data_IF_406208741536
#
_entry.id   IF_406208741536
#
_cell.length_a   1.000
_cell.length_b   1.000
_cell.length_c   1.000
_cell.angle_alpha   90.00
_cell.angle_beta   90.00
_cell.angle_gamma   90.00
#
_symmetry.space_group_name_H-M   'P 1'
#
loop_
_entity.id
_entity.type
_entity.pdbx_description
1 polymer ?
#
# COMPACT_ATOMS: atom_id res chain seq x y z
N UNK A 1 -4.75 14.35 -17.00
CA UNK A 1 -5.69 14.86 -17.21
C UNK A 1 -6.77 15.74 -16.18
N UNK A 2 -6.97 16.63 -16.69
CA UNK A 2 -8.22 17.29 -16.07
C UNK A 2 -9.17 17.60 -16.02
N UNK A 3 -10.35 17.47 -15.17
CA UNK A 3 -11.87 17.59 -15.31
C UNK A 3 -12.85 18.05 -14.54
N UNK A 4 -13.29 18.56 -16.04
CA UNK A 4 -13.78 20.49 -15.49
C UNK A 4 -15.53 20.30 -15.44
N UNK A 5 -15.81 21.01 -15.13
CA UNK A 5 -17.46 21.83 -15.00
C UNK A 5 -17.87 22.36 -15.79
N UNK A 6 -18.96 21.94 -16.69
CA UNK A 6 -19.58 22.60 -18.46
C UNK A 6 -19.87 23.57 -17.90
N UNK A 7 -20.32 24.31 -16.56
CA UNK A 7 -21.20 25.13 -16.32
C UNK A 7 -20.16 26.35 -16.01
N UNK A 8 -18.90 26.31 -15.77
CA UNK A 8 -18.23 27.08 -14.92
C UNK A 8 -16.95 27.49 -15.21
N UNK A 9 -16.95 26.37 -16.02
CA UNK A 9 -15.07 25.80 -16.26
C UNK A 9 -13.82 25.46 -15.16
N UNK A 10 -14.85 25.17 -14.13
CA UNK A 10 -14.13 25.02 -12.67
C UNK A 10 -13.60 23.65 -13.13
N UNK A 11 -12.29 23.78 -12.55
CA UNK A 11 -11.65 21.96 -12.19
C UNK A 11 -12.52 21.34 -11.31
N UNK A 12 -12.83 19.60 -11.65
CA UNK A 12 -13.58 19.46 -10.60
C UNK A 12 -12.08 18.58 -9.44
N UNK A 13 -12.55 18.70 -8.69
CA UNK A 13 -11.45 18.00 -7.31
C UNK A 13 -12.08 17.75 -6.03
N UNK A 14 -11.49 16.52 -5.79
CA UNK A 14 -12.10 15.93 -4.24
C UNK A 14 -13.62 15.24 -4.33
N UNK A 15 -13.37 14.90 -5.46
CA UNK A 15 -14.90 13.97 -5.37
C UNK A 15 -14.70 12.00 -6.69
N UNK A 16 -15.60 11.45 -6.33
CA UNK A 16 -15.40 10.58 -7.10
C UNK A 16 -15.60 10.65 -8.73
N UNK A 17 -14.96 10.07 -9.80
CA UNK A 17 -14.75 9.88 -10.92
C UNK A 17 -14.84 9.13 -11.92
N UNK A 18 -15.43 8.97 -13.08
CA UNK A 18 -14.98 7.50 -14.02
C UNK A 18 -14.32 8.09 -15.15
N UNK A 19 -13.51 7.17 -15.12
CA UNK A 19 -12.73 7.39 -16.72
C UNK A 19 -12.43 6.03 -17.51
N UNK A 20 -12.38 5.92 -18.55
CA UNK A 20 -13.08 4.86 -19.58
C UNK A 20 -13.53 3.07 -18.74
N UNK A 21 -14.58 3.75 -17.92
CA UNK A 21 -15.21 2.60 -17.37
C UNK A 21 -14.98 2.19 -15.88
N UNK A 22 -13.27 2.71 -15.38
CA UNK A 22 -12.66 2.57 -14.38
C UNK A 22 -13.07 3.49 -12.95
N UNK A 23 -13.58 3.33 -12.37
CA UNK A 23 -13.78 4.35 -11.00
C UNK A 23 -12.95 4.53 -10.66
N UNK A 24 -12.44 5.56 -9.88
CA UNK A 24 -11.45 6.67 -9.04
C UNK A 24 -12.15 8.04 -8.34
N UNK A 25 -10.48 8.44 -8.26
CA UNK A 25 -11.03 9.73 -7.23
C UNK A 25 -10.41 11.13 -8.03
N UNK A 26 -10.78 12.38 -7.73
CA UNK A 26 -10.05 13.18 -8.54
C UNK A 26 -9.35 14.17 -6.72
N UNK A 27 -8.60 14.10 -7.55
CA UNK A 27 -7.52 14.88 -5.97
C UNK A 27 -7.78 16.45 -6.06
N UNK A 28 -7.18 16.95 -4.98
CA UNK A 28 -7.34 18.31 -4.52
C UNK A 28 -6.79 19.44 -5.96
N UNK A 29 -6.12 18.92 -6.96
CA UNK A 29 -5.62 19.46 -8.09
C UNK A 29 -6.84 19.02 -9.69
N UNK A 30 -7.64 18.43 -8.95
CA UNK A 30 -8.36 17.48 -10.17
C UNK A 30 -7.73 16.75 -11.32
N UNK A 31 -6.59 15.72 -10.74
CA UNK A 31 -6.36 14.53 -11.62
C UNK A 31 -6.48 13.08 -11.07
N UNK A 32 -7.52 12.43 -11.75
CA UNK A 32 -8.14 11.44 -11.68
C UNK A 32 -6.23 10.72 -11.36
N UNK A 33 -7.38 9.47 -9.95
CA UNK A 33 -6.21 8.79 -9.44
C UNK A 33 -7.30 7.03 -9.12
N UNK A 34 -6.57 6.23 -9.34
CA UNK A 34 -7.32 5.01 -8.64
C UNK A 34 -6.42 3.83 -8.29
N UNK A 35 -6.71 2.57 -7.40
CA UNK A 35 -5.91 2.21 -6.73
C UNK A 35 -4.77 2.08 -5.91
N UNK A 36 -3.76 2.01 -5.72
CA UNK A 36 -2.75 2.83 -4.57
C UNK A 36 -2.23 4.10 -4.90
N UNK A 37 -3.05 4.74 -3.63
CA UNK A 37 -2.61 6.00 -3.77
C UNK A 37 -1.71 6.75 -2.29
N UNK A 38 -0.71 7.14 -2.93
CA UNK A 38 0.33 7.18 -1.91
C UNK A 38 -0.08 9.16 -1.15
N UNK A 39 -0.61 9.40 -0.14
CA UNK A 39 -1.39 10.35 0.99
C UNK A 39 0.03 11.46 1.12
N UNK A 40 0.91 10.07 2.07
CA UNK A 40 2.38 11.38 2.53
C UNK A 40 3.26 10.40 2.78
N UNK A 41 4.51 10.35 1.66
CA UNK A 41 5.67 9.48 1.91
C UNK A 41 6.13 9.73 3.02
N UNK A 42 6.40 10.72 3.40
CA UNK A 42 7.58 10.94 4.24
C UNK A 42 6.72 10.20 5.84
N UNK A 43 5.65 10.05 5.71
CA UNK A 43 4.80 9.07 7.03
C UNK A 43 4.54 7.72 6.45
N UNK A 44 4.68 7.48 5.21
CA UNK A 44 4.10 5.94 4.62
C UNK A 44 2.91 5.50 4.69
N UNK A 45 1.81 6.77 4.47
CA UNK A 45 0.85 7.41 4.27
C UNK A 45 -0.11 6.60 3.16
N UNK A 46 -0.33 5.33 2.69
CA UNK A 46 -0.95 4.51 1.83
C UNK A 46 -2.88 4.65 1.68
N UNK A 47 -3.25 4.79 0.83
CA UNK A 47 -4.88 4.02 0.68
C UNK A 47 -5.01 3.52 -0.59
N UNK A 48 -5.91 2.75 -0.75
CA UNK A 48 -6.65 2.09 -2.02
C UNK A 48 -7.96 2.34 -2.14
N UNK A 49 -8.26 2.81 -3.62
CA UNK A 49 -9.31 3.15 -4.12
C UNK A 49 -9.77 1.94 -4.68
N UNK A 50 -10.64 1.18 -4.64
CA UNK A 50 -11.44 0.19 -5.47
C UNK A 50 -11.79 0.54 -6.65
N UNK A 51 -11.22 0.03 -7.75
CA UNK A 51 -11.11 0.36 -9.42
C UNK A 51 -13.14 0.44 -9.69
N UNK A 52 -13.34 -0.77 -9.41
CA UNK A 52 -15.14 -1.22 -9.36
C UNK A 52 -16.16 -0.32 -9.18
N UNK A 53 -15.65 -0.41 -7.34
CA UNK A 53 -16.62 1.05 -7.00
C UNK A 53 -16.46 2.51 -6.99
N UNK A 54 -15.04 2.94 -7.10
CA UNK A 54 -14.40 4.78 -6.51
C UNK A 54 -14.71 4.78 -5.27
N UNK A 55 -14.57 3.92 -4.73
CA UNK A 55 -14.85 4.46 -3.05
C UNK A 55 -13.25 3.22 -2.21
N UNK A 56 -12.58 4.47 -1.55
CA UNK A 56 -11.77 4.09 -0.31
C UNK A 56 -12.31 2.68 0.50
N UNK A 57 -11.08 1.90 0.57
CA UNK A 57 -11.36 0.69 2.06
C UNK A 57 -11.06 1.73 3.34
N UNK A 58 -12.01 1.61 4.13
CA UNK A 58 -12.14 2.02 5.68
C UNK A 58 -12.65 1.11 6.54
N UNK A 59 -11.96 0.75 7.49
CA UNK A 59 -11.86 0.19 8.97
C UNK A 59 -12.13 -1.46 8.51
N UNK A 60 -11.59 -2.51 7.45
CA UNK A 60 -11.64 -3.21 6.74
C UNK A 60 -10.68 -3.69 6.10
N UNK A 61 -10.58 -5.24 5.87
CA UNK A 61 -10.12 -6.03 5.41
C UNK A 61 -10.22 -6.28 3.84
N UNK A 62 -8.68 -6.32 3.05
CA UNK A 62 -9.46 -6.04 1.46
C UNK A 62 -8.11 -7.44 1.12
N UNK A 63 -8.41 -7.97 -0.50
CA UNK A 63 -7.50 -8.57 -0.88
C UNK A 63 -7.44 -7.96 -2.46
N UNK A 64 -6.10 -7.40 -2.36
CA UNK A 64 -5.86 -6.70 -3.35
C UNK A 64 -4.40 -7.31 -4.21
N UNK A 65 -4.77 -8.30 -5.18
CA UNK A 65 -3.66 -8.42 -5.90
C UNK A 65 -3.03 -9.98 -5.69
N UNK A 66 -4.09 -10.53 -4.84
CA UNK A 66 -3.59 -11.76 -3.94
C UNK A 66 -3.33 -11.41 -2.47
N UNK A 67 -2.64 -10.27 -2.19
CA UNK A 67 -2.33 -9.99 -0.67
C UNK A 67 -3.59 -9.24 0.24
N UNK A 68 -3.83 -9.82 0.98
CA UNK A 68 -4.69 -9.25 2.29
C UNK A 68 -3.74 -7.92 3.00
N UNK A 69 -4.84 -6.84 2.71
CA UNK A 69 -4.41 -5.62 3.17
C UNK A 69 -5.64 -5.17 4.62
N UNK A 70 -4.85 -4.49 5.55
CA UNK A 70 -5.77 -3.79 6.14
C UNK A 70 -5.86 -2.33 5.89
N UNK A 71 -7.35 -1.75 6.73
CA UNK A 71 -7.12 -0.33 6.23
C UNK A 71 -7.59 0.06 7.57
N UNK A 72 -7.58 1.33 7.83
CA UNK A 72 -7.57 1.83 9.73
C UNK A 72 -9.18 2.91 9.09
N UNK A 73 -9.48 3.24 10.00
CA UNK A 73 -10.76 3.93 10.20
C UNK A 73 -10.66 5.17 9.26
N UNK A 74 -9.41 5.94 8.68
CA UNK A 74 -9.43 6.72 7.90
C UNK A 74 -8.78 6.31 6.68
N UNK A 75 -9.22 5.08 6.41
CA UNK A 75 -8.61 4.65 4.86
C UNK A 75 -7.21 4.63 4.82
N UNK A 76 -6.30 4.67 5.46
CA UNK A 76 -4.83 4.57 5.67
C UNK A 76 -4.57 2.61 5.81
N UNK A 77 -3.76 2.50 4.79
CA UNK A 77 -2.94 1.09 5.22
C UNK A 77 -2.50 1.06 6.15
N UNK A 78 -2.48 -0.07 7.39
CA UNK A 78 -1.91 -0.36 8.61
C UNK A 78 -0.53 -1.22 7.98
N UNK A 79 0.43 -0.79 8.35
CA UNK A 79 1.55 -1.87 8.37
C UNK A 79 1.83 -2.36 9.60
N UNK A 80 1.17 -2.39 10.89
CA UNK A 80 1.74 -2.85 11.75
C UNK A 80 0.33 -3.93 12.29
N UNK A 81 0.54 -5.20 12.17
CA UNK A 81 -0.20 -6.37 11.92
C UNK A 81 -0.05 -7.42 13.01
N UNK A 82 0.88 -6.71 14.24
CA UNK A 82 1.61 -7.85 14.81
C UNK A 82 0.12 -8.22 15.73
N UNK A 83 -0.38 -7.37 16.40
CA UNK A 83 -1.45 -7.83 17.40
C UNK A 83 -2.82 -8.36 17.20
N UNK A 84 -2.99 -8.84 15.61
CA UNK A 84 -3.83 -9.74 14.45
C UNK A 84 -3.21 -11.37 14.27
N UNK A 85 -2.09 -10.89 14.27
CA UNK A 85 -0.93 -12.05 14.17
C UNK A 85 -0.18 -12.70 15.17
N UNK A 86 -0.43 -13.30 16.06
CA UNK A 86 0.35 -14.11 16.60
C UNK A 86 0.65 -15.52 16.19
N UNK A 87 2.24 -15.67 15.64
CA UNK A 87 2.37 -17.23 15.05
C UNK A 87 4.01 -17.24 15.98
N UNK A 88 4.11 -18.98 15.97
CA UNK A 88 5.31 -19.27 16.23
C UNK A 88 6.73 -19.17 15.35
N UNK A 89 5.99 -19.21 13.91
CA UNK A 89 7.14 -18.78 12.95
C UNK A 89 6.69 -18.24 11.84
N UNK A 90 7.65 -17.46 11.27
CA UNK A 90 7.27 -16.02 10.33
C UNK A 90 7.77 -15.94 9.31
N UNK A 91 7.58 -15.70 7.96
CA UNK A 91 8.51 -15.58 6.62
C UNK A 91 9.05 -13.84 6.60
N UNK A 92 10.21 -13.72 6.22
CA UNK A 92 10.84 -12.55 6.22
C UNK A 92 11.63 -12.37 4.90
N UNK A 93 11.51 -11.16 3.60
CA UNK A 93 11.31 -10.81 3.04
C UNK A 93 12.25 -9.21 3.13
N UNK A 94 13.46 -9.64 2.69
CA UNK A 94 14.37 -8.06 2.79
C UNK A 94 14.14 -7.81 1.48
N UNK A 95 13.70 -6.52 0.94
CA UNK A 95 13.97 -6.03 -0.51
C UNK A 95 15.27 -4.88 -0.22
N UNK A 96 16.51 -5.63 -0.81
CA UNK A 96 18.27 -4.46 -0.84
C UNK A 96 17.74 -3.52 -1.44
N UNK A 97 16.98 -3.21 -2.74
CA UNK A 97 16.58 -1.73 -3.54
C UNK A 97 16.35 -0.83 -3.03
N UNK A 98 14.93 -1.63 -2.15
CA UNK A 98 14.09 -0.52 -1.42
C UNK A 98 14.83 -0.20 0.01
N UNK A 99 15.52 -0.99 0.28
CA UNK A 99 16.06 -1.23 2.33
C UNK A 99 14.59 -1.27 2.88
N UNK A 100 13.79 -2.22 2.52
CA UNK A 100 12.82 -2.62 3.36
C UNK A 100 12.71 -3.86 3.65
N UNK A 101 12.54 -4.33 4.86
CA UNK A 101 12.02 -5.86 5.26
C UNK A 101 10.84 -5.85 5.65
N UNK A 102 9.75 -6.98 4.83
CA UNK A 102 8.44 -7.27 5.05
C UNK A 102 8.24 -8.66 6.22
N UNK A 103 7.89 -8.81 7.07
CA UNK A 103 7.66 -9.96 7.75
C UNK A 103 5.71 -10.57 7.30
N UNK A 104 5.90 -11.45 7.22
CA UNK A 104 4.46 -12.32 6.89
C UNK A 104 3.98 -13.57 7.54
N UNK A 105 2.83 -13.75 7.77
CA UNK A 105 2.33 -15.08 8.23
C UNK A 105 3.18 -16.60 7.66
N UNK A 106 3.43 -16.53 6.73
CA UNK A 106 4.36 -17.84 6.06
C UNK A 106 4.72 -17.35 4.39
N UNK A 107 5.88 -18.19 3.59
CA UNK A 107 5.97 -18.25 2.74
C UNK A 107 4.74 -17.94 1.26
N UNK A 108 3.70 -18.00 1.67
CA UNK A 108 3.03 -17.59 0.49
C UNK A 108 3.02 -16.37 0.25
N UNK A 109 3.28 -15.32 1.65
CA UNK A 109 3.27 -13.73 0.95
C UNK A 109 1.98 -13.45 1.37
N UNK A 110 1.19 -13.70 1.32
CA UNK A 110 -0.38 -13.23 1.12
C UNK A 110 -1.10 -12.19 2.15
N UNK A 111 -0.68 -12.30 3.55
CA UNK A 111 -0.46 -11.49 4.93
C UNK A 111 0.95 -10.76 5.23
N UNK A 112 0.73 -9.79 4.94
CA UNK A 112 1.95 -8.70 5.43
C UNK A 112 1.62 -8.47 6.64
N UNK A 113 2.34 -8.87 7.51
CA UNK A 113 2.01 -8.26 9.22
C UNK A 113 2.63 -7.14 9.44
N UNK A 114 4.40 -6.65 9.28
CA UNK A 114 5.11 -5.78 9.45
C UNK A 114 5.62 -5.37 8.48
N UNK A 115 5.87 -4.37 8.17
CA UNK A 115 7.11 -4.09 7.25
C UNK A 115 7.75 -2.68 7.65
N UNK A 116 9.19 -3.13 7.73
CA UNK A 116 9.90 -2.03 8.73
C UNK A 116 11.22 -1.54 7.16
N UNK A 117 11.90 -0.33 7.85
CA UNK A 117 13.06 -0.01 6.91
C UNK A 117 14.42 -0.42 7.94
N UNK A 118 15.17 -0.97 6.84
CA UNK A 118 16.24 -1.50 7.11
C UNK A 118 17.77 -1.10 6.59
N UNK A 119 18.83 -1.25 7.39
CA UNK A 119 20.17 -0.53 6.37
C UNK A 119 20.68 -1.88 5.43
N UNK A 120 20.92 -1.54 4.19
CA UNK A 120 21.36 -2.57 3.31
C UNK A 120 22.79 -2.27 3.15
N UNK A 121 23.72 -3.04 2.68
CA UNK A 121 25.08 -3.28 2.90
C UNK A 121 25.53 -1.87 1.76
N UNK A 122 26.69 -1.65 1.91
CA UNK A 122 26.81 -0.18 1.08
C UNK A 122 27.34 -1.06 -0.07
N UNK A 123 28.14 0.13 -1.40
CA UNK A 123 28.36 -0.20 -2.65
C UNK A 123 29.98 -1.52 -2.50
N UNK A 124 30.84 -0.65 -1.21
CA UNK A 124 32.13 -1.62 -1.08
C UNK A 124 31.64 -3.19 -0.03
N UNK A 125 30.30 -3.57 0.63
CA UNK A 125 29.83 -4.15 1.59
C UNK A 125 28.95 -4.81 1.42
N UNK A 126 28.22 -5.22 0.34
CA UNK A 126 27.40 -5.80 -0.25
C UNK A 126 26.42 -7.04 0.84
N UNK A 127 25.20 -6.67 1.58
CA UNK A 127 24.54 -7.70 1.75
C UNK A 127 24.89 -9.25 1.13
N UNK A 128 24.52 -9.87 1.72
CA UNK A 128 24.30 -11.42 1.08
C UNK A 128 23.14 -11.57 0.89
N UNK A 129 22.81 -12.04 -0.79
CA UNK A 129 21.61 -12.45 -1.12
C UNK A 129 21.40 -13.77 -1.42
N UNK A 130 20.16 -14.19 -0.44
CA UNK A 130 19.79 -15.76 -0.67
C UNK A 130 18.52 -15.64 0.56
N UNK A 131 18.50 -17.24 0.54
CA UNK A 131 17.23 -17.77 1.71
C UNK A 131 17.89 -18.18 2.93
N UNK A 132 17.72 -17.78 4.01
CA UNK A 132 18.12 -18.32 5.14
C UNK A 132 17.47 -18.51 6.32
N UNK A 133 17.47 -19.22 6.79
CA UNK A 133 16.84 -19.83 8.03
C UNK A 133 16.89 -19.30 9.28
N UNK A 134 16.59 -18.23 10.15
CA UNK A 134 16.90 -17.70 11.45
C UNK A 134 16.72 -19.07 12.43
N UNK A 135 18.05 -19.62 13.04
CA UNK A 135 18.39 -20.70 14.21
C UNK A 135 18.40 -19.31 15.38
N UNK A 136 17.66 -20.44 16.65
CA UNK A 136 18.10 -19.56 18.06
C UNK A 136 19.46 -20.11 18.39
#
# INVERSE_FOLDING_TARGET
MYYFCFSNCAALTNRSATRAGTKGWLDSRGRFTTGWVTIDSSRNLARYINPATGKWYRNTSAWIDGVNYRFNKYGNRVYDRTSEFKRNRYYLECDRTNGVMTVYTDSSKKYPIKTIRVSVGNPTSLTIAGTFTLTR
#
